data_IF_694568738614
#
_entry.id   IF_694568738614
#
_cell.length_a   1.000
_cell.length_b   1.000
_cell.length_c   1.000
_cell.angle_alpha   90.00
_cell.angle_beta   90.00
_cell.angle_gamma   90.00
#
_symmetry.space_group_name_H-M   'P 1'
#
loop_
_entity.id
_entity.type
_entity.pdbx_description
1 polymer ?
#
# COMPACT_ATOMS: atom_id res chain seq x y z
N UNK A 1 -11.93 -2.15 9.54
CA UNK A 1 -10.28 -2.09 8.89
C UNK A 1 -9.19 -2.13 10.20
N UNK A 2 -8.35 -2.87 9.64
CA UNK A 2 -7.26 -2.88 10.87
C UNK A 2 -6.44 -2.05 10.99
N UNK A 3 -5.46 -1.37 11.51
CA UNK A 3 -4.20 -0.53 11.57
C UNK A 3 -3.20 -1.66 12.04
N UNK A 4 -1.46 -0.94 12.39
CA UNK A 4 -0.83 -1.13 12.36
C UNK A 4 -0.84 -1.98 13.70
N UNK A 5 -1.48 -1.36 14.33
CA UNK A 5 -1.13 -1.41 16.31
C UNK A 5 -2.17 -2.44 16.32
N UNK A 6 -3.03 -2.68 15.40
CA UNK A 6 -4.19 -4.24 15.52
C UNK A 6 -3.57 -5.04 15.08
N UNK A 7 -3.08 -5.08 14.36
CA UNK A 7 -1.83 -6.22 13.78
C UNK A 7 -0.88 -6.29 14.62
N UNK A 8 -0.22 -5.58 15.11
CA UNK A 8 0.73 -6.33 16.34
C UNK A 8 0.13 -7.10 17.43
N UNK A 9 -1.10 -6.49 18.05
CA UNK A 9 -1.53 -6.75 18.91
C UNK A 9 -2.23 -8.05 19.07
N UNK A 10 -2.36 -8.44 17.66
CA UNK A 10 -2.81 -9.92 17.14
C UNK A 10 -1.34 -10.83 16.85
N UNK A 11 -0.53 -10.68 16.57
CA UNK A 11 0.66 -10.58 15.94
C UNK A 11 0.78 -12.52 16.46
N UNK A 12 1.30 -12.62 17.70
CA UNK A 12 1.70 -13.91 18.18
C UNK A 12 0.65 -15.14 17.39
N UNK A 13 -0.85 -14.80 17.99
CA UNK A 13 -2.01 -15.63 17.51
C UNK A 13 -2.03 -15.99 16.11
N UNK A 14 -1.68 -14.64 15.04
CA UNK A 14 -2.74 -14.57 13.63
C UNK A 14 -1.55 -14.79 12.69
N UNK A 15 -0.26 -14.47 13.53
CA UNK A 15 1.08 -14.38 12.58
C UNK A 15 1.84 -15.97 12.79
N UNK A 16 2.84 -15.61 14.10
CA UNK A 16 3.44 -16.05 14.55
C UNK A 16 2.87 -17.27 15.03
N UNK A 17 2.29 -18.18 15.15
CA UNK A 17 1.67 -19.16 15.77
C UNK A 17 1.75 -20.21 14.40
N UNK A 18 1.58 -19.79 13.30
CA UNK A 18 1.65 -20.46 11.62
C UNK A 18 2.99 -20.35 10.98
N UNK A 19 3.83 -19.93 11.88
CA UNK A 19 5.79 -19.79 11.20
C UNK A 19 5.32 -20.04 10.18
N UNK A 20 5.19 -18.65 9.25
CA UNK A 20 5.02 -18.56 7.97
C UNK A 20 6.38 -18.45 7.20
N UNK A 21 6.74 -18.79 6.32
CA UNK A 21 8.02 -18.90 4.92
C UNK A 21 8.10 -17.54 4.74
N UNK A 22 7.06 -16.74 4.27
CA UNK A 22 6.59 -15.52 3.74
C UNK A 22 5.76 -14.50 4.00
N UNK A 23 5.84 -13.56 4.83
CA UNK A 23 4.28 -12.44 5.08
C UNK A 23 4.18 -11.09 4.04
N UNK A 24 2.96 -11.04 3.37
CA UNK A 24 2.91 -9.84 2.82
C UNK A 24 2.02 -9.22 3.60
N UNK A 25 2.61 -7.18 3.85
CA UNK A 25 1.45 -6.41 4.69
C UNK A 25 1.48 -5.10 3.57
N UNK A 26 -0.10 -5.26 4.06
CA UNK A 26 -0.78 -4.17 3.03
C UNK A 26 -1.38 -3.37 4.22
N UNK A 27 -1.13 -2.31 5.00
CA UNK A 27 -2.01 -1.29 6.00
C UNK A 27 -1.22 -0.28 5.67
N UNK A 28 -2.14 0.85 6.47
CA UNK A 28 -1.77 2.02 6.16
C UNK A 28 -3.12 3.08 5.86
N UNK A 29 -4.43 2.47 4.94
CA UNK A 29 -5.34 2.50 4.59
C UNK A 29 -6.51 3.21 5.96
N UNK A 30 -6.14 2.55 7.35
CA UNK A 30 -7.27 2.96 8.07
C UNK A 30 -6.27 3.66 9.14
N UNK A 31 -5.06 3.61 8.88
CA UNK A 31 -4.10 4.12 9.69
C UNK A 31 -3.98 5.61 9.42
N UNK A 32 -3.97 6.01 8.23
CA UNK A 32 -4.02 7.73 7.91
C UNK A 32 -5.06 8.23 7.97
N UNK A 33 -6.54 7.72 8.62
CA UNK A 33 -7.52 8.09 9.45
C UNK A 33 -8.34 8.87 8.48
N UNK A 34 -8.39 8.66 7.48
CA UNK A 34 -9.01 9.07 6.15
C UNK A 34 -9.04 10.93 6.29
N UNK A 35 -7.63 11.65 6.63
CA UNK A 35 -7.17 12.82 6.75
C UNK A 35 -6.36 13.01 5.70
N UNK A 36 -6.14 14.38 5.54
CA UNK A 36 -4.97 14.80 5.30
C UNK A 36 -3.55 14.72 5.83
N UNK A 37 -2.54 14.50 5.00
CA UNK A 37 -1.44 13.97 5.81
C UNK A 37 -1.23 15.12 7.12
N UNK A 38 -0.78 13.83 8.73
CA UNK A 38 -0.95 14.58 9.89
C UNK A 38 0.58 14.06 10.39
N UNK A 39 1.78 14.92 10.45
CA UNK A 39 2.48 14.50 11.39
C UNK A 39 2.60 13.26 12.62
N UNK A 40 1.80 13.20 13.16
CA UNK A 40 1.47 12.52 14.55
C UNK A 40 1.17 11.27 14.12
N UNK A 41 -0.37 11.25 13.26
CA UNK A 41 -0.49 10.17 12.38
C UNK A 41 0.42 9.07 11.80
N UNK A 42 1.54 10.01 10.92
CA UNK A 42 2.24 9.02 10.16
C UNK A 42 3.58 8.66 11.29
N UNK A 43 3.91 9.31 12.27
CA UNK A 43 4.66 8.97 13.25
C UNK A 43 4.03 7.29 13.90
N UNK A 44 3.11 7.54 14.24
CA UNK A 44 2.23 6.41 15.06
C UNK A 44 2.40 5.38 14.24
N UNK A 45 2.08 5.51 12.68
CA UNK A 45 2.11 4.32 12.16
C UNK A 45 3.29 3.99 11.79
N UNK A 46 4.86 4.51 11.14
CA UNK A 46 5.89 4.33 11.23
C UNK A 46 6.25 3.42 12.81
N UNK A 47 5.95 3.81 13.66
CA UNK A 47 6.44 3.34 15.09
C UNK A 47 5.95 2.09 15.09
N UNK A 48 4.38 1.76 15.17
CA UNK A 48 3.96 0.55 14.89
C UNK A 48 4.20 -0.62 13.70
N UNK A 49 4.40 -0.04 12.46
CA UNK A 49 5.06 -0.65 11.38
C UNK A 49 6.63 -1.17 12.13
N UNK A 50 7.26 -0.36 11.97
CA UNK A 50 9.16 -0.56 12.51
C UNK A 50 9.16 -1.68 13.57
N UNK A 51 7.91 -2.03 14.78
CA UNK A 51 8.07 -2.47 15.63
C UNK A 51 7.09 -4.22 15.26
N UNK A 52 6.79 -4.24 14.25
CA UNK A 52 6.18 -5.24 13.28
C UNK A 52 6.81 -5.34 12.67
N UNK A 53 7.67 -4.73 11.75
CA UNK A 53 8.94 -5.43 11.07
C UNK A 53 10.09 -6.32 11.89
N UNK A 54 10.14 -5.42 13.22
CA UNK A 54 11.03 -6.21 14.29
C UNK A 54 10.69 -7.67 14.55
N UNK A 55 9.55 -8.02 14.86
CA UNK A 55 9.21 -9.16 14.81
C UNK A 55 8.72 -9.66 13.72
N UNK A 56 8.81 -9.45 12.54
CA UNK A 56 8.79 -10.40 11.53
C UNK A 56 9.89 -11.01 11.41
N UNK A 57 11.25 -10.12 11.56
CA UNK A 57 12.69 -10.48 11.25
C UNK A 57 13.08 -11.49 12.11
N UNK A 58 12.20 -11.69 13.49
CA UNK A 58 12.72 -12.62 14.65
C UNK A 58 12.28 -13.63 14.25
N UNK A 59 11.66 -14.18 12.88
CA UNK A 59 10.43 -15.13 12.87
C UNK A 59 11.50 -15.99 11.64
N UNK A 60 12.25 -15.23 11.12
CA UNK A 60 12.98 -15.36 9.86
C UNK A 60 12.33 -15.69 8.68
N UNK A 61 10.98 -15.19 8.55
CA UNK A 61 10.16 -14.87 7.66
C UNK A 61 10.68 -14.10 6.74
N UNK A 62 10.36 -14.67 5.48
CA UNK A 62 10.34 -13.45 4.22
C UNK A 62 9.60 -12.22 4.18
N UNK A 63 9.92 -10.95 4.16
CA UNK A 63 8.98 -9.66 4.57
C UNK A 63 8.64 -9.26 3.09
N UNK A 64 7.50 -8.88 2.60
CA UNK A 64 6.63 -7.87 1.21
C UNK A 64 6.25 -6.75 2.10
N UNK A 65 6.54 -5.61 1.64
CA UNK A 65 6.13 -4.76 2.13
C UNK A 65 5.09 -4.06 0.92
N UNK A 66 3.21 -3.75 0.78
CA UNK A 66 2.77 -3.32 -0.36
C UNK A 66 2.32 -1.57 -0.08
N UNK A 67 2.43 -0.95 -0.28
CA UNK A 67 2.09 0.11 -0.91
C UNK A 67 0.58 0.46 -0.44
N UNK A 68 -0.19 1.23 0.52
CA UNK A 68 -1.25 1.19 0.31
C UNK A 68 -2.46 1.47 -0.78
N UNK A 69 -3.69 0.84 -0.81
CA UNK A 69 -3.99 1.21 -2.44
C UNK A 69 -4.64 2.52 -2.34
N UNK A 70 -4.84 2.96 -3.80
CA UNK A 70 -5.63 3.88 -3.92
C UNK A 70 -6.68 4.55 -3.49
N UNK A 71 -6.79 6.12 -2.80
CA UNK A 71 -8.18 6.42 -2.03
C UNK A 71 -9.28 7.25 -3.62
N UNK A 72 -10.19 7.00 -3.73
CA UNK A 72 -10.92 7.53 -5.27
C UNK A 72 -11.62 8.45 -4.43
N UNK A 73 -11.31 9.95 -4.77
CA UNK A 73 -12.14 11.12 -4.04
C UNK A 73 -13.37 11.07 -5.27
N UNK A 74 -13.19 11.08 -6.21
CA UNK A 74 -14.29 11.30 -7.53
C UNK A 74 -15.65 10.24 -7.19
N UNK A 75 -15.11 8.56 -6.94
CA UNK A 75 -15.95 7.99 -5.91
C UNK A 75 -16.63 8.46 -4.49
N UNK A 76 -15.76 8.87 -3.99
CA UNK A 76 -16.52 8.87 -2.89
C UNK A 76 -17.67 10.15 -2.49
N UNK A 77 -17.17 11.21 -3.37
CA UNK A 77 -17.97 12.52 -3.93
C UNK A 77 -19.48 12.24 -4.26
N UNK A 78 -19.15 11.31 -4.96
CA UNK A 78 -20.89 10.54 -5.60
C UNK A 78 -21.33 9.76 -4.78
N UNK A 79 -20.47 9.55 -3.36
CA UNK A 79 -21.71 8.60 -2.50
C UNK A 79 -22.64 9.84 -1.80
N UNK A 80 -22.19 10.73 -1.31
CA UNK A 80 -22.18 11.88 -0.64
C UNK A 80 -21.25 12.82 -0.41
N UNK A 81 -21.55 14.05 0.60
CA UNK A 81 -20.85 14.96 1.33
C UNK A 81 -19.40 14.51 1.60
N UNK A 82 -18.66 14.41 0.96
CA UNK A 82 -17.31 14.36 2.07
C UNK A 82 -16.33 15.20 2.49
N UNK A 83 -16.70 15.68 3.64
CA UNK A 83 -15.61 16.40 4.75
C UNK A 83 -14.61 16.43 4.27
N UNK A 84 -13.67 17.97 3.52
CA UNK A 84 -12.69 18.29 3.72
C UNK A 84 -11.88 18.02 5.14
N UNK A 85 -11.05 17.64 5.05
CA UNK A 85 -9.67 17.06 3.94
C UNK A 85 -9.71 15.65 2.95
N UNK A 86 -10.94 14.78 3.57
CA UNK A 86 -10.83 14.01 3.03
C UNK A 86 -11.12 13.50 1.64
N UNK A 87 -12.19 14.17 0.92
CA UNK A 87 -12.28 14.25 -0.18
C UNK A 87 -11.04 14.77 -1.47
N UNK A 88 -10.50 15.36 -1.32
CA UNK A 88 -8.80 15.63 -2.38
C UNK A 88 -7.82 15.68 -1.65
N UNK A 89 -7.24 15.29 -0.13
CA UNK A 89 -6.14 15.22 -0.36
C UNK A 89 -5.53 13.91 0.53
N UNK A 90 -6.48 13.27 0.80
CA UNK A 90 -6.04 11.54 1.39
C UNK A 90 -5.45 10.71 0.30
N UNK A 91 -5.87 10.51 -0.52
CA UNK A 91 -4.53 9.79 -1.92
C UNK A 91 -3.27 10.41 -1.84
N UNK A 92 -2.89 11.23 -1.49
CA UNK A 92 -1.57 12.02 -1.22
C UNK A 92 -1.21 11.64 -0.02
N UNK A 93 -1.74 11.86 1.01
CA UNK A 93 -2.00 10.73 2.00
C UNK A 93 -1.15 9.53 2.28
N UNK A 94 -1.56 8.33 1.68
CA UNK A 94 -1.42 7.02 1.38
C UNK A 94 -0.13 7.19 0.64
N UNK A 95 0.13 7.85 -0.75
CA UNK A 95 1.34 7.98 -1.40
C UNK A 95 2.66 8.31 -0.43
N UNK A 96 2.32 9.09 0.65
CA UNK A 96 3.63 9.30 1.40
C UNK A 96 3.79 7.97 3.00
N UNK A 97 2.84 7.36 2.66
CA UNK A 97 2.66 6.32 3.69
C UNK A 97 3.18 5.07 3.25
N UNK A 98 2.89 4.94 1.75
CA UNK A 98 3.88 3.98 0.82
C UNK A 98 5.18 4.21 0.65
N UNK A 99 5.98 5.66 -0.05
CA UNK A 99 7.19 6.13 0.06
C UNK A 99 7.88 5.38 1.39
N UNK A 100 6.95 5.64 2.60
CA UNK A 100 7.90 5.54 3.87
C UNK A 100 7.93 3.73 3.16
N UNK A 101 7.56 3.12 3.17
CA UNK A 101 7.15 1.52 2.82
C UNK A 101 8.06 1.09 1.84
N UNK A 102 8.08 1.52 0.67
CA UNK A 102 9.46 1.54 -0.12
C UNK A 102 10.59 1.63 0.33
N UNK A 103 11.05 2.97 0.76
CA UNK A 103 12.43 2.97 1.37
C UNK A 103 12.80 2.31 2.69
N UNK A 104 11.68 1.82 3.56
CA UNK A 104 11.69 0.81 4.61
C UNK A 104 12.00 -0.31 4.14
N UNK A 105 11.61 -0.85 3.03
CA UNK A 105 11.83 -2.52 2.61
C UNK A 105 13.20 -2.13 2.23
N UNK A 106 14.07 -0.78 1.02
CA UNK A 106 15.23 -0.93 0.63
C UNK A 106 16.35 -0.90 1.95
N UNK A 107 15.87 -0.08 2.88
CA UNK A 107 16.88 -0.09 4.17
C UNK A 107 17.01 -1.67 4.67
N UNK A 108 16.16 -2.35 4.71
CA UNK A 108 15.82 -3.45 5.72
C UNK A 108 16.19 -4.79 4.78
N UNK A 109 16.52 -4.47 3.13
CA UNK A 109 16.59 -5.61 2.07
C UNK A 109 15.11 -6.71 2.02
N UNK A 110 13.98 -5.73 2.45
CA UNK A 110 12.49 -6.45 2.31
C UNK A 110 12.09 -6.37 0.90
N UNK A 111 11.49 -7.23 0.20
CA UNK A 111 10.29 -7.07 -0.81
C UNK A 111 9.64 -5.78 -0.73
N UNK A 112 9.02 -5.12 -2.01
CA UNK A 112 7.96 -4.27 -2.15
C UNK A 112 7.31 -4.15 -3.37
N UNK A 113 6.46 -3.89 -3.12
CA UNK A 113 5.27 -3.83 -4.19
C UNK A 113 4.22 -2.73 -4.40
N UNK A 114 4.09 -1.90 -5.32
CA UNK A 114 3.82 -0.48 -5.11
C UNK A 114 2.20 -0.60 -6.08
N UNK A 115 1.55 -0.81 -5.15
CA UNK A 115 -0.17 -0.87 -5.28
C UNK A 115 -0.96 0.07 -5.58
N UNK A 116 -0.63 1.51 -5.59
CA UNK A 116 -0.65 2.98 -5.39
C UNK A 116 -0.70 3.58 -6.96
N UNK A 117 0.66 3.37 -7.22
CA UNK A 117 0.35 4.50 -8.21
C UNK A 117 -0.12 3.79 -10.06
N UNK A 118 0.13 2.13 -9.71
CA UNK A 118 -0.33 1.55 -10.99
C UNK A 118 -2.29 1.75 -10.89
N UNK A 119 -2.45 1.51 -9.55
CA UNK A 119 -4.22 1.58 -10.09
C UNK A 119 -5.16 3.22 -10.08
N UNK A 120 -4.12 3.68 -9.47
CA UNK A 120 -4.21 5.55 -9.69
C UNK A 120 -4.16 5.55 -11.53
N UNK A 121 -3.19 5.30 -11.88
CA UNK A 121 -2.79 5.50 -13.32
C UNK A 121 -3.76 4.62 -14.14
N UNK A 122 -4.48 3.49 -14.03
CA UNK A 122 -5.13 2.92 -14.82
C UNK A 122 -6.60 3.38 -14.20
N UNK A 123 -7.02 4.06 -13.53
CA UNK A 123 -8.41 4.76 -13.27
C UNK A 123 -8.03 5.88 -14.19
N UNK A 124 -7.32 6.70 -13.54
CA UNK A 124 -7.21 7.70 -14.61
C UNK A 124 -7.18 7.77 -16.19
N UNK A 125 -6.21 6.66 -17.11
CA UNK A 125 -6.47 6.52 -18.30
C UNK A 125 -7.80 5.44 -18.63
N UNK A 126 -8.66 5.02 -17.65
CA UNK A 126 -10.02 4.54 -17.91
C UNK A 126 -10.91 5.40 -18.07
N UNK A 127 -10.79 6.82 -17.73
CA UNK A 127 -11.72 7.92 -17.00
C UNK A 127 -11.19 8.96 -18.08
N UNK A 128 -10.67 8.68 -19.24
CA UNK A 128 -10.81 9.19 -20.61
C UNK A 128 -11.93 8.73 -21.33
N UNK A 129 -12.21 7.68 -21.20
CA UNK A 129 -12.99 6.77 -22.20
C UNK A 129 -14.58 6.81 -21.24
N UNK A 130 -14.82 6.54 -20.10
CA UNK A 130 -15.58 6.45 -19.51
C UNK A 130 -15.14 7.64 -17.41
N UNK A 131 -15.93 8.55 -18.08
CA UNK A 131 -15.71 10.05 -16.40
C UNK A 131 -16.29 9.03 -14.96
N UNK A 132 -16.56 7.68 -15.43
CA UNK A 132 -17.89 6.76 -14.15
C UNK A 132 -16.79 6.35 -13.64
N UNK A 133 -15.71 5.28 -14.62
CA UNK A 133 -15.35 4.53 -13.83
C UNK A 133 -14.13 4.25 -12.97
N UNK A 134 -14.23 3.58 -11.96
CA UNK A 134 -13.16 3.39 -10.52
C UNK A 134 -13.29 2.20 -10.14
N UNK A 135 -12.29 1.67 -9.67
CA UNK A 135 -11.26 0.41 -9.42
C UNK A 135 -12.30 0.31 -8.08
N UNK A 136 -12.28 1.50 -7.01
CA UNK A 136 -12.99 1.30 -5.72
C UNK A 136 -14.01 1.77 -5.88
N UNK A 137 -15.13 1.29 -6.32
CA UNK A 137 -16.84 1.21 -5.96
C UNK A 137 -16.84 2.41 -5.05
N UNK A 138 -16.77 2.18 -3.62
CA UNK A 138 -17.03 2.66 -2.35
C UNK A 138 -15.44 3.77 -2.00
N UNK A 139 -14.91 3.92 -3.35
CA UNK A 139 -13.85 5.01 -2.72
C UNK A 139 -12.23 4.03 -1.78
N UNK A 140 -12.86 3.03 -1.34
CA UNK A 140 -11.68 2.65 0.02
C UNK A 140 -11.44 0.96 -0.95
N UNK A 141 -12.56 0.50 -0.80
CA UNK A 141 -12.57 -1.18 -1.25
C UNK A 141 -12.58 -1.56 -2.59
N UNK A 142 -11.22 -2.15 -3.25
CA UNK A 142 -11.16 -2.51 -5.08
C UNK A 142 -12.73 -3.42 -5.32
N UNK A 143 -13.16 -3.26 -5.98
CA UNK A 143 -14.35 -3.80 -6.60
C UNK A 143 -13.54 -5.53 -7.41
N UNK A 144 -14.07 -6.03 -8.31
CA UNK A 144 -13.47 -7.23 -8.96
C UNK A 144 -13.00 -6.90 -9.90
N UNK A 145 -13.12 -5.19 -10.61
CA UNK A 145 -11.92 -5.03 -11.37
C UNK A 145 -10.57 -4.41 -10.74
N UNK A 146 -10.98 -4.07 -9.76
CA UNK A 146 -9.59 -3.29 -8.33
C UNK A 146 -8.78 -4.85 -7.90
N UNK A 147 -9.43 -5.71 -7.83
CA UNK A 147 -8.62 -6.71 -7.32
C UNK A 147 -8.00 -7.60 -8.21
N UNK A 148 -8.17 -7.37 -9.67
CA UNK A 148 -7.75 -8.29 -10.65
C UNK A 148 -6.30 -6.96 -11.14
N UNK A 149 -6.73 -5.64 -10.87
CA UNK A 149 -5.63 -4.71 -10.84
C UNK A 149 -4.39 -5.27 -9.91
N UNK A 150 -5.01 -5.39 -8.83
CA UNK A 150 -4.08 -5.28 -7.45
C UNK A 150 -3.33 -6.64 -8.09
N UNK A 151 -3.95 -7.58 -8.53
CA UNK A 151 -3.20 -9.28 -8.80
C UNK A 151 -2.15 -9.11 -9.69
N UNK A 152 -2.50 -8.26 -10.51
CA UNK A 152 -1.41 -8.67 -12.07
C UNK A 152 -0.55 -7.28 -11.30
N UNK A 153 -0.44 -6.14 -10.82
CA UNK A 153 0.24 -5.50 -10.31
C UNK A 153 1.45 -6.38 -9.11
N UNK A 154 0.55 -7.15 -8.19
CA UNK A 154 1.65 -8.04 -7.71
C UNK A 154 2.71 -8.77 -8.47
N UNK A 155 1.85 -9.58 -9.19
CA UNK A 155 2.47 -10.44 -10.26
C UNK A 155 3.81 -9.99 -10.88
N UNK A 156 3.22 -8.66 -11.36
CA UNK A 156 4.74 -7.65 -12.30
C UNK A 156 5.77 -7.19 -11.37
N UNK A 157 5.11 -6.85 -10.36
CA UNK A 157 6.64 -6.32 -8.94
C UNK A 157 7.32 -7.29 -8.69
N UNK A 158 6.88 -8.55 -7.94
CA UNK A 158 7.07 -9.80 -7.32
C UNK A 158 8.04 -10.54 -8.68
N UNK A 159 7.43 -10.88 -9.58
CA UNK A 159 8.12 -11.58 -10.31
C UNK A 159 8.77 -11.41 -11.44
N UNK A 160 8.27 -10.28 -12.50
CA UNK A 160 8.94 -9.23 -13.56
C UNK A 160 9.87 -8.86 -13.38
N UNK A 161 10.45 -8.04 -12.04
CA UNK A 161 11.62 -7.53 -12.11
C UNK A 161 12.83 -8.40 -12.06
N UNK A 162 12.70 -8.98 -11.51
CA UNK A 162 13.79 -10.65 -11.56
C UNK A 162 14.57 -10.80 -13.05
N UNK A 163 13.69 -10.21 -13.80
CA UNK A 163 13.91 -11.05 -15.08
C UNK A 163 14.37 -9.83 -16.28
N UNK A 164 14.53 -8.21 -15.68
CA UNK A 164 14.43 -7.51 -16.77
C UNK A 164 15.39 -6.82 -16.80
N UNK A 165 16.17 -6.94 -15.46
CA UNK A 165 17.31 -5.79 -15.73
C UNK A 165 18.24 -6.98 -15.20
N UNK A 166 19.14 -7.44 -15.74
CA UNK A 166 20.64 -7.93 -15.70
C UNK A 166 21.87 -7.56 -15.29
N UNK A 167 22.11 -6.37 -15.87
CA UNK A 167 23.48 -5.86 -16.01
C UNK A 167 22.60 -4.43 -15.96
N UNK A 168 23.20 -3.18 -15.81
CA UNK A 168 22.89 -1.95 -15.81
C UNK A 168 24.36 -0.87 -15.62
N UNK A 169 25.39 -0.91 -16.64
CA UNK A 169 26.84 -0.28 -16.33
C UNK A 169 26.39 1.67 -16.70
N UNK A 170 26.92 2.04 -16.04
CA UNK A 170 26.67 3.72 -15.87
C UNK A 170 28.20 4.04 -16.14
N UNK A 171 28.94 4.46 -17.17
CA UNK A 171 29.82 5.21 -17.38
C UNK A 171 29.49 6.24 -17.20
N UNK A 172 31.13 6.96 -16.46
CA UNK A 172 30.82 8.46 -16.28
C UNK A 172 31.78 9.00 -17.37
N UNK A 173 31.70 9.41 -18.65
CA UNK A 173 32.49 10.22 -19.41
C UNK A 173 33.28 11.65 -18.42
#
# INVERSE_FOLDING_TARGET
GDRAADALRRFQRDVAHYQPDHVSILLGMNDAEYTSWKPTVFETYVANMSTLLDRLEETGAGVTLMHPTMFDARAARRRGPVGEPTGSRYNGALAYFGEWCRETAWQRGLGFADLHAPLNRLTFDERRRDPLFTLVPDALHPGPNGQLGMAVTMLEELFSRSRLVSNVTITRD
#
